data_IF_420866263624
#
_entry.id   IF_420866263624
#
_cell.length_a   1.000
_cell.length_b   1.000
_cell.length_c   1.000
_cell.angle_alpha   90.00
_cell.angle_beta   90.00
_cell.angle_gamma   90.00
#
_symmetry.space_group_name_H-M   'P 1'
#
loop_
_entity.id
_entity.type
_entity.pdbx_description
1 polymer ?
#
# COMPACT_ATOMS: atom_id res chain seq x y z
N UNK A 1 -15.07 17.30 1.69
CA UNK A 1 -15.14 15.69 2.68
C UNK A 1 -14.75 16.14 3.87
N UNK A 2 -15.41 15.83 4.46
CA UNK A 2 -15.20 16.15 6.47
C UNK A 2 -14.05 15.01 7.16
N UNK A 3 -13.12 15.28 6.55
CA UNK A 3 -11.69 14.42 7.35
C UNK A 3 -12.18 14.13 8.15
N UNK A 4 -12.23 15.11 9.31
CA UNK A 4 -12.51 14.72 10.89
C UNK A 4 -13.76 14.03 11.23
N UNK A 5 -14.50 14.51 10.45
CA UNK A 5 -15.96 13.28 10.73
C UNK A 5 -15.74 12.14 10.17
N UNK A 6 -15.01 11.72 9.10
CA UNK A 6 -14.62 9.99 8.96
C UNK A 6 -13.66 9.44 10.04
N UNK A 7 -12.80 10.52 10.30
CA UNK A 7 -11.59 10.01 11.44
C UNK A 7 -12.11 9.27 12.46
N UNK A 8 -13.28 10.56 13.02
CA UNK A 8 -13.84 10.13 14.04
C UNK A 8 -15.02 9.22 14.22
N UNK A 9 -15.65 8.54 13.30
CA UNK A 9 -16.79 7.59 12.79
C UNK A 9 -15.62 6.22 13.21
N UNK A 10 -14.38 6.19 11.85
CA UNK A 10 -13.26 5.25 12.54
C UNK A 10 -13.10 4.95 13.11
N UNK A 11 -12.37 5.96 14.40
CA UNK A 11 -12.07 5.67 15.52
C UNK A 11 -13.20 5.20 16.26
N UNK A 12 -13.96 5.67 16.46
CA UNK A 12 -15.80 4.96 17.21
C UNK A 12 -15.66 3.53 17.04
N UNK A 13 -15.72 3.57 15.43
CA UNK A 13 -16.34 1.76 15.33
C UNK A 13 -14.94 0.70 15.81
N UNK A 14 -13.50 1.37 15.28
CA UNK A 14 -12.59 0.52 15.83
C UNK A 14 -13.14 0.27 17.63
N UNK A 15 -13.47 1.55 17.96
CA UNK A 15 -13.12 1.43 19.83
C UNK A 15 -14.03 0.50 20.16
N UNK A 16 -15.34 0.70 19.48
CA UNK A 16 -16.84 0.04 19.40
C UNK A 16 -16.13 -1.62 19.42
N UNK A 17 -15.93 -2.06 18.26
CA UNK A 17 -15.27 -3.49 18.00
C UNK A 17 -14.08 -3.76 18.93
N UNK A 18 -12.98 -3.21 18.93
CA UNK A 18 -11.79 -3.74 20.14
C UNK A 18 -12.14 -3.82 21.25
N UNK A 19 -12.84 -2.43 21.67
CA UNK A 19 -12.89 -1.91 23.40
C UNK A 19 -14.05 -1.91 24.23
N UNK A 20 -14.63 -2.83 23.65
CA UNK A 20 -16.48 -2.24 24.38
C UNK A 20 -16.70 -3.19 25.46
N UNK A 21 -15.57 -4.10 25.87
CA UNK A 21 -15.60 -5.33 27.07
C UNK A 21 -17.21 -6.34 26.93
N UNK A 22 -17.87 -5.92 26.01
CA UNK A 22 -19.04 -6.51 25.52
C UNK A 22 -18.60 -7.84 24.80
N UNK A 23 -18.90 -9.05 25.29
CA UNK A 23 -18.69 -10.18 24.99
C UNK A 23 -19.95 -10.49 23.98
N UNK A 24 -19.85 -10.33 22.76
CA UNK A 24 -20.89 -11.07 22.20
C UNK A 24 -20.54 -13.01 21.61
N UNK A 25 -21.08 -13.70 20.79
CA UNK A 25 -20.90 -14.68 20.12
C UNK A 25 -20.00 -14.68 18.50
N UNK A 26 -19.71 -13.38 18.20
CA UNK A 26 -18.89 -13.12 17.38
C UNK A 26 -17.99 -13.57 17.75
N UNK A 27 -16.74 -13.68 16.43
CA UNK A 27 -15.13 -13.60 17.23
C UNK A 27 -14.83 -12.04 17.27
N UNK A 28 -14.45 -11.97 17.99
CA UNK A 28 -13.65 -10.72 18.42
C UNK A 28 -12.44 -10.37 17.08
N UNK A 29 -12.74 -9.15 16.64
CA UNK A 29 -11.97 -8.46 15.65
C UNK A 29 -10.88 -9.50 15.26
N UNK A 30 -11.84 -9.79 13.92
CA UNK A 30 -11.11 -10.65 13.01
C UNK A 30 -9.85 -9.79 11.69
N UNK A 31 -9.66 -11.06 10.59
CA UNK A 31 -8.61 -10.05 9.70
C UNK A 31 -9.12 -9.03 8.84
N UNK A 32 -10.77 -9.17 8.32
CA UNK A 32 -11.19 -8.18 7.78
C UNK A 32 -11.40 -6.49 8.34
N UNK A 33 -11.53 -7.09 9.75
CA UNK A 33 -11.59 -5.55 10.30
C UNK A 33 -10.13 -4.36 10.15
N UNK A 34 -9.14 -5.55 10.51
CA UNK A 34 -7.84 -4.87 10.64
C UNK A 34 -7.54 -4.11 9.59
N UNK A 35 -7.82 -5.02 8.21
CA UNK A 35 -7.40 -4.50 6.84
C UNK A 35 -8.65 -3.44 6.54
N UNK A 36 -9.91 -3.59 6.89
CA UNK A 36 -10.48 -2.48 6.53
C UNK A 36 -9.92 -1.25 7.34
N UNK A 37 -9.50 -1.02 8.42
CA UNK A 37 -8.48 -0.62 9.28
C UNK A 37 -7.64 0.90 8.53
N UNK A 38 -6.85 -0.46 7.94
CA UNK A 38 -5.28 0.31 7.13
C UNK A 38 -5.62 0.73 6.30
N UNK A 39 -6.87 0.22 5.51
CA UNK A 39 -7.10 0.87 4.00
C UNK A 39 -7.88 2.48 4.37
N UNK A 40 -8.71 2.70 5.28
CA UNK A 40 -9.42 3.44 5.89
C UNK A 40 -8.63 4.41 6.29
N UNK A 41 -7.53 4.44 7.37
CA UNK A 41 -6.35 5.05 7.68
C UNK A 41 -6.00 5.59 6.43
N UNK A 42 -5.06 4.72 5.48
CA UNK A 42 -4.31 5.10 4.36
C UNK A 42 -5.30 5.88 3.80
N UNK A 43 -6.44 6.04 3.48
CA UNK A 43 -7.22 6.89 2.94
C UNK A 43 -7.33 8.50 3.57
N UNK A 44 -7.20 7.97 4.85
CA UNK A 44 -7.53 9.68 5.35
C UNK A 44 -6.05 10.47 5.93
N UNK A 45 -4.97 9.61 5.09
CA UNK A 45 -3.22 9.97 5.35
C UNK A 45 -2.86 9.21 6.60
N UNK A 46 -3.15 8.87 7.33
CA UNK A 46 -2.77 8.27 8.56
C UNK A 46 -2.06 7.21 8.38
N UNK A 47 -0.89 7.72 7.68
CA UNK A 47 -0.01 6.34 7.25
C UNK A 47 1.12 5.29 8.78
N UNK A 48 0.63 6.00 10.09
CA UNK A 48 1.27 5.15 11.08
C UNK A 48 -0.15 4.09 11.68
N UNK A 49 -1.22 5.06 11.27
CA UNK A 49 -2.37 3.91 11.71
C UNK A 49 -2.33 2.84 10.99
N UNK A 50 -2.42 3.55 9.62
CA UNK A 50 -2.73 2.31 8.60
C UNK A 50 -1.85 1.56 8.13
N UNK A 51 -0.71 1.14 9.00
CA UNK A 51 0.37 0.61 8.91
C UNK A 51 0.52 -0.75 10.41
N UNK A 52 -0.08 0.24 11.88
CA UNK A 52 -0.19 -0.46 12.96
C UNK A 52 -1.62 -1.53 12.83
N UNK A 53 -2.64 -1.42 11.75
CA UNK A 53 -3.24 -2.49 11.62
C UNK A 53 -3.14 -3.38 10.66
N UNK A 54 -2.14 -3.09 9.39
CA UNK A 54 -1.81 -3.79 8.67
C UNK A 54 -0.76 -4.99 9.72
N UNK A 55 0.27 -4.44 10.21
CA UNK A 55 0.99 -5.49 11.08
C UNK A 55 0.51 -6.22 12.24
N UNK A 56 -0.51 -5.51 12.45
CA UNK A 56 -1.28 -6.27 13.90
C UNK A 56 -2.34 -7.51 12.91
N UNK A 57 -2.52 -7.32 11.57
CA UNK A 57 -3.17 -9.03 10.63
C UNK A 57 -1.84 -9.86 10.64
N UNK A 58 -0.77 -9.23 9.93
CA UNK A 58 0.30 -10.08 9.59
C UNK A 58 0.83 -10.98 10.77
N UNK A 59 0.88 -10.22 12.34
CA UNK A 59 1.17 -11.11 13.57
C UNK A 59 0.26 -11.90 13.77
N UNK A 60 -1.28 -11.74 13.73
CA UNK A 60 -2.17 -12.37 14.53
C UNK A 60 -2.04 -13.53 13.77
N UNK A 61 -2.50 -14.98 14.82
CA UNK A 61 -2.00 -16.17 15.42
C UNK A 61 -2.98 -17.14 14.44
N UNK A 62 -3.78 -16.29 13.27
CA UNK A 62 -4.69 -17.10 12.48
C UNK A 62 -3.95 -17.35 10.98
N UNK A 63 -3.02 -16.31 10.88
CA UNK A 63 -2.53 -16.04 9.54
C UNK A 63 -1.25 -17.20 9.66
N UNK A 64 -1.29 -18.10 8.69
CA UNK A 64 -0.30 -19.09 8.27
C UNK A 64 0.94 -18.43 7.69
N UNK A 65 1.99 -19.20 7.62
CA UNK A 65 3.49 -19.02 7.16
C UNK A 65 2.73 -19.05 5.25
N UNK A 66 1.94 -19.81 4.83
CA UNK A 66 1.38 -19.24 3.76
C UNK A 66 0.88 -18.01 3.28
N UNK A 67 0.66 -16.96 4.83
CA UNK A 67 -0.06 -15.93 4.56
C UNK A 67 -1.05 -16.12 4.06
N UNK A 68 -1.95 -17.27 4.40
CA UNK A 68 -3.32 -17.89 4.16
C UNK A 68 -4.15 -17.47 5.49
N UNK A 69 -5.38 -16.98 5.79
CA UNK A 69 -5.72 -16.51 7.07
C UNK A 69 -7.44 -17.44 7.03
N UNK A 70 -7.38 -17.57 8.77
CA UNK A 70 -8.69 -18.63 8.50
C UNK A 70 -9.35 -18.85 10.08
N UNK A 71 -10.62 -18.55 10.02
CA UNK A 71 -11.36 -18.44 11.66
C UNK A 71 -12.37 -19.70 11.95
N UNK A 72 -11.25 -20.48 11.85
CA UNK A 72 -11.95 -22.19 12.17
C UNK A 72 -12.13 -22.86 10.54
N UNK A 73 -13.04 -22.14 9.84
CA UNK A 73 -12.26 -22.29 8.09
C UNK A 73 -11.68 -21.28 7.72
N UNK A 74 -11.35 -21.61 6.65
CA UNK A 74 -10.82 -20.81 5.66
C UNK A 74 -11.30 -19.25 4.91
N UNK A 75 -10.76 -18.51 5.13
CA UNK A 75 -10.66 -16.91 5.21
C UNK A 75 -10.08 -15.90 3.40
N UNK A 76 -10.90 -16.57 2.36
CA UNK A 76 -9.95 -15.69 1.24
C UNK A 76 -10.20 -14.46 1.50
N UNK A 77 -10.65 -13.58 1.68
CA UNK A 77 -11.24 -12.21 1.89
C UNK A 77 -10.10 -11.65 2.68
N UNK A 78 -9.34 -12.13 3.54
CA UNK A 78 -8.45 -11.28 4.04
C UNK A 78 -7.19 -11.27 3.74
N UNK A 79 -6.46 -12.34 3.32
CA UNK A 79 -5.37 -11.83 2.21
C UNK A 79 -5.64 -11.16 1.37
N UNK A 80 -6.79 -11.21 0.66
CA UNK A 80 -6.59 -10.16 -0.59
C UNK A 80 -7.12 -8.69 0.10
N UNK A 81 -8.00 -8.97 1.02
CA UNK A 81 -8.17 -7.39 1.25
C UNK A 81 -6.78 -6.98 2.15
N UNK A 82 -5.41 -7.64 2.39
CA UNK A 82 -4.19 -7.17 3.10
C UNK A 82 -3.22 -6.66 2.14
N UNK A 83 -3.78 -7.45 0.99
CA UNK A 83 -3.07 -7.09 -0.67
C UNK A 83 -3.55 -5.45 -0.46
N UNK A 84 -4.88 -5.61 -0.88
CA UNK A 84 -5.27 -4.34 -1.12
C UNK A 84 -5.22 -3.41 -0.03
N UNK A 85 -4.71 -3.11 1.22
CA UNK A 85 -4.28 -2.49 1.70
C UNK A 85 -3.16 -1.84 1.34
N UNK A 86 -1.93 -2.67 1.14
CA UNK A 86 -0.71 -2.27 0.55
C UNK A 86 -0.83 -1.51 -0.77
N UNK A 87 -1.75 -1.67 -1.75
CA UNK A 87 -2.34 -0.83 -3.04
C UNK A 87 -2.63 0.40 -2.30
N UNK A 88 -3.57 0.64 -1.46
CA UNK A 88 -3.93 1.95 -0.85
C UNK A 88 -2.75 2.87 -0.27
N UNK A 89 -2.08 1.99 0.89
CA UNK A 89 -1.17 2.60 1.32
C UNK A 89 -0.25 3.59 0.51
N UNK A 90 -0.01 2.98 -1.06
CA UNK A 90 1.15 3.48 -1.76
C UNK A 90 0.62 3.98 -3.01
N UNK A 91 -0.33 3.93 -3.65
CA UNK A 91 -1.25 4.56 -4.23
C UNK A 91 -2.56 4.90 -4.28
N UNK A 92 -3.17 5.71 -4.64
CA UNK A 92 -5.15 6.00 -4.74
C UNK A 92 -5.22 6.80 -5.41
N UNK A 93 -6.70 6.19 -6.27
CA UNK A 93 -7.10 6.77 -7.50
C UNK A 93 -8.46 7.71 -7.47
N UNK A 94 -8.72 7.95 -6.00
CA UNK A 94 -10.69 8.45 -6.36
C UNK A 94 -10.73 9.53 -6.01
N UNK A 95 -11.93 9.49 -6.71
CA UNK A 95 -12.41 11.03 -6.65
C UNK A 95 -11.33 11.74 -8.03
N UNK A 96 -11.41 11.22 -9.29
CA UNK A 96 -10.53 11.63 -10.36
C UNK A 96 -8.74 11.97 -9.89
N UNK A 97 -8.33 11.82 -8.69
CA UNK A 97 -6.72 12.60 -8.18
C UNK A 97 -5.88 11.15 -7.90
N UNK A 98 -4.78 10.99 -8.39
CA UNK A 98 -3.82 10.42 -8.16
C UNK A 98 -3.02 10.64 -6.64
N UNK A 99 -2.77 9.82 -5.58
CA UNK A 99 -1.79 10.44 -5.18
C UNK A 99 -1.28 9.25 -4.29
N UNK A 100 0.16 9.66 -4.39
CA UNK A 100 1.09 8.67 -4.24
C UNK A 100 1.91 8.59 -2.67
N UNK A 101 2.27 7.20 -2.55
CA UNK A 101 2.49 7.32 -1.20
C UNK A 101 2.01 7.62 -0.04
N UNK A 102 0.42 8.25 -0.17
CA UNK A 102 -0.16 9.19 0.60
C UNK A 102 -0.55 8.09 2.05
N UNK A 103 -0.58 6.83 2.45
CA UNK A 103 -0.67 6.10 3.65
C UNK A 103 0.45 5.00 3.60
N UNK A 104 1.98 5.65 3.07
CA UNK A 104 2.94 5.04 3.24
C UNK A 104 3.94 5.20 4.20
N UNK A 105 4.16 4.49 5.38
CA UNK A 105 4.73 5.05 6.40
C UNK A 105 6.18 5.01 6.68
N UNK A 106 6.48 6.20 7.83
CA UNK A 106 7.95 6.16 8.18
C UNK A 106 8.86 5.04 8.09
N UNK A 107 8.45 4.03 8.63
CA UNK A 107 9.07 2.87 8.60
C UNK A 107 9.59 1.88 7.12
N UNK A 108 8.85 2.48 6.05
CA UNK A 108 8.95 2.00 5.31
C UNK A 108 10.18 3.48 4.40
N UNK A 109 11.40 3.15 4.70
CA UNK A 109 12.57 4.01 4.67
C UNK A 109 12.31 3.77 2.96
N UNK A 110 12.78 2.52 2.43
CA UNK A 110 13.00 2.32 0.90
C UNK A 110 11.66 1.66 0.25
N UNK A 111 11.14 2.43 -0.98
CA UNK A 111 10.04 1.76 -1.33
C UNK A 111 9.93 1.70 -2.91
N UNK A 112 9.41 0.87 -3.80
CA UNK A 112 9.22 0.89 -5.34
C UNK A 112 8.31 0.43 -5.70
N UNK A 113 7.40 1.09 -6.83
CA UNK A 113 7.02 0.35 -7.49
C UNK A 113 6.84 0.45 -8.92
N UNK A 114 6.29 0.12 -10.12
CA UNK A 114 6.40 0.15 -11.44
C UNK A 114 4.65 -0.51 -11.55
N UNK A 115 4.28 0.38 -12.56
CA UNK A 115 2.80 0.12 -13.16
C UNK A 115 1.77 -0.27 -12.75
N UNK A 116 2.13 0.26 -11.35
CA UNK A 116 0.49 0.22 -10.38
C UNK A 116 -0.50 1.06 -11.66
N UNK A 117 -1.71 0.58 -11.74
CA UNK A 117 -2.47 1.15 -12.24
C UNK A 117 -3.69 2.28 -11.50
N UNK A 118 -4.00 3.50 -12.51
CA UNK A 118 -4.65 3.97 -11.43
C UNK A 118 -6.62 4.06 -12.23
N UNK A 119 -7.31 4.43 -12.06
CA UNK A 119 -8.62 5.04 -12.48
C UNK A 119 -8.10 5.94 -13.21
N UNK A 120 -8.97 6.35 -14.61
CA UNK A 120 -8.35 7.17 -15.49
C UNK A 120 -7.40 6.35 -16.64
N UNK A 121 -7.42 5.15 -16.51
CA UNK A 121 -6.02 4.71 -17.55
C UNK A 121 -4.98 4.96 -17.09
N UNK A 122 -4.03 5.31 -16.36
CA UNK A 122 -3.23 5.59 -16.24
C UNK A 122 -1.90 4.23 -15.15
N UNK A 123 -0.70 4.64 -16.01
CA UNK A 123 0.49 3.43 -15.02
C UNK A 123 1.44 4.19 -14.19
N UNK A 124 1.52 3.91 -13.28
CA UNK A 124 2.29 4.93 -12.29
C UNK A 124 3.46 4.04 -11.73
N UNK A 125 4.48 4.79 -11.74
CA UNK A 125 5.78 4.29 -11.13
C UNK A 125 6.82 5.04 -10.19
N UNK A 126 6.75 4.99 -8.99
CA UNK A 126 7.41 5.21 -7.96
C UNK A 126 8.72 4.95 -7.32
N UNK A 127 9.54 5.60 -7.23
CA UNK A 127 11.05 5.37 -5.75
C UNK A 127 11.15 6.04 -4.69
N UNK A 128 10.69 5.77 -3.70
CA UNK A 128 10.99 6.14 -2.27
C UNK A 128 12.63 5.52 -1.89
N UNK A 129 13.61 6.85 -1.85
CA UNK A 129 14.91 5.60 -1.06
C UNK A 129 15.18 6.58 0.22
N UNK A 130 15.49 5.86 2.12
CA UNK A 130 16.05 6.64 2.80
C UNK A 130 14.82 7.49 3.22
N UNK A 131 13.75 7.33 3.15
CA UNK A 131 12.44 7.93 3.25
C UNK A 131 12.05 9.08 2.62
N UNK A 132 12.70 9.54 1.29
CA UNK A 132 12.65 10.48 0.48
C UNK A 132 12.28 10.22 -1.40
N UNK A 133 10.91 10.30 -1.70
CA UNK A 133 10.40 9.80 -2.50
C UNK A 133 11.69 10.92 -4.26
N UNK A 134 12.03 9.58 -4.82
CA UNK A 134 13.16 10.22 -5.59
C UNK A 134 12.28 10.49 -7.04
N UNK A 135 10.88 10.14 -7.51
CA UNK A 135 10.64 10.34 -8.65
C UNK A 135 9.19 9.41 -8.34
N UNK A 136 8.09 10.13 -9.13
CA UNK A 136 6.91 9.58 -9.71
C UNK A 136 6.62 9.84 -11.16
N UNK A 137 6.59 8.95 -12.39
CA UNK A 137 6.51 8.76 -13.30
C UNK A 137 4.71 8.52 -13.46
N UNK A 138 4.12 8.78 -14.49
CA UNK A 138 2.45 8.74 -14.37
C UNK A 138 2.42 8.47 -15.91
N UNK A 139 2.35 7.84 -16.76
CA UNK A 139 1.96 7.10 -18.06
C UNK A 139 0.74 7.29 -18.61
N UNK A 140 -0.20 8.45 -18.96
CA UNK A 140 -1.10 8.08 -19.77
C UNK A 140 -1.78 7.32 -21.16
N UNK A 141 -2.85 6.35 -20.94
CA UNK A 141 -2.46 5.01 -21.76
C UNK A 141 -4.05 5.44 -22.47
N UNK A 142 -4.98 6.70 -22.23
CA UNK A 142 -5.77 6.72 -22.92
C UNK A 142 -5.89 8.36 -23.55
N UNK A 143 -5.20 9.12 -22.73
CA UNK A 143 -5.46 10.88 -22.87
C UNK A 143 -6.11 11.18 -22.02
N UNK A 144 -5.86 12.23 -20.84
CA UNK A 144 -6.43 12.58 -20.28
C UNK A 144 -6.08 13.73 -19.24
N UNK A 145 -6.57 14.93 -18.55
CA UNK A 145 -5.55 15.88 -17.76
C UNK A 145 -5.34 14.48 -16.18
N UNK A 146 -4.52 14.54 -15.74
CA UNK A 146 -4.40 13.89 -14.44
C UNK A 146 -3.99 14.85 -13.41
N UNK A 147 -4.51 14.62 -11.80
CA UNK A 147 -4.31 15.36 -11.25
C UNK A 147 -3.35 14.54 -9.96
N UNK A 148 -2.28 14.80 -9.84
CA UNK A 148 -1.44 13.79 -9.16
C UNK A 148 -0.27 15.06 -7.53
N UNK A 149 -0.81 13.93 -6.99
CA UNK A 149 -0.06 14.59 -5.44
C UNK A 149 0.95 13.78 -5.10
N UNK A 150 2.29 13.90 -4.97
CA UNK A 150 3.82 12.62 -4.13
C UNK A 150 3.52 14.26 -3.42
N UNK A 151 4.96 13.21 -2.70
CA UNK A 151 5.31 13.93 -1.26
C UNK A 151 6.78 14.10 -1.80
N UNK A 152 6.43 14.70 -2.46
CA UNK A 152 8.42 15.52 -3.45
C UNK A 152 7.44 17.39 -3.12
N UNK A 153 8.06 17.54 -2.26
CA UNK A 153 8.07 19.46 -2.09
C UNK A 153 8.40 19.80 -3.44
N UNK A 154 7.79 21.06 -4.06
CA UNK A 154 8.04 22.06 -5.12
C UNK A 154 8.94 21.06 -6.22
N UNK A 155 8.05 19.70 -7.13
CA UNK A 155 8.86 19.08 -7.93
C UNK A 155 9.32 20.05 -9.07
N UNK A 156 10.00 19.30 -9.97
CA UNK A 156 10.30 19.49 -11.29
C UNK A 156 9.50 18.71 -11.91
N UNK A 157 8.88 19.21 -12.84
CA UNK A 157 7.33 18.65 -13.49
C UNK A 157 8.56 18.32 -15.07
N UNK A 158 7.95 17.18 -15.72
CA UNK A 158 8.51 16.98 -17.27
C UNK A 158 7.45 16.12 -18.09
N UNK A 159 7.05 16.79 -19.33
CA UNK A 159 6.24 15.72 -19.70
C UNK A 159 7.34 15.26 -21.81
N UNK A 160 7.67 13.99 -21.56
CA UNK A 160 8.47 13.14 -22.41
C UNK A 160 9.66 13.96 -22.45
N UNK A 161 10.50 14.14 -21.04
CA UNK A 161 11.48 14.58 -20.91
C UNK A 161 11.61 16.13 -20.87
N UNK A 162 11.15 17.27 -21.39
CA UNK A 162 10.41 18.39 -21.56
C UNK A 162 9.81 19.03 -20.21
N UNK A 163 10.93 19.75 -19.18
CA UNK A 163 10.36 20.71 -18.40
C UNK A 163 9.09 21.52 -18.90
N UNK A 164 8.39 21.22 -17.79
CA UNK A 164 7.08 21.69 -17.78
C UNK A 164 6.23 22.99 -16.45
N UNK A 165 5.80 24.18 -17.01
CA UNK A 165 5.33 24.78 -15.67
C UNK A 165 3.68 24.58 -15.53
N UNK A 166 3.20 23.51 -14.86
CA UNK A 166 1.66 22.73 -14.53
C UNK A 166 1.57 23.78 -13.16
N UNK A 167 0.10 23.79 -13.13
CA UNK A 167 -0.59 24.68 -12.07
C UNK A 167 -0.93 23.48 -10.96
N UNK A 168 -0.70 23.98 -9.70
CA UNK A 168 -1.13 23.60 -8.79
C UNK A 168 -2.33 23.86 -8.15
N UNK A 169 -3.59 23.03 -7.44
CA UNK A 169 -4.50 23.73 -7.13
C UNK A 169 -4.44 23.42 -5.63
N UNK A 170 -5.18 24.45 -4.63
CA UNK A 170 -5.48 24.85 -3.54
C UNK A 170 -5.35 23.31 -2.83
N UNK A 171 -5.58 22.30 -3.16
CA UNK A 171 -5.44 21.39 -2.06
C UNK A 171 -4.11 19.91 -2.68
N UNK A 172 -3.70 20.91 -3.42
CA UNK A 172 -2.20 20.31 -3.67
C UNK A 172 -1.70 19.01 -4.70
N UNK A 173 -2.75 19.44 -5.24
CA UNK A 173 -2.50 18.80 -6.56
C UNK A 173 -2.04 19.26 -7.72
N UNK A 174 -1.11 18.63 -8.53
CA UNK A 174 -0.47 19.18 -10.29
C UNK A 174 -1.26 18.57 -10.87
N UNK A 175 -1.80 19.43 -11.75
CA UNK A 175 -2.73 19.39 -12.56
C UNK A 175 -1.95 19.25 -13.89
N UNK A 176 -1.77 17.85 -15.06
CA UNK A 176 -0.78 17.85 -16.12
C UNK A 176 -1.68 16.88 -17.31
N UNK A 177 -1.94 17.87 -18.61
CA UNK A 177 -2.77 17.56 -19.10
C UNK A 177 -1.34 16.86 -19.93
N UNK A 178 -2.19 14.80 -20.16
CA UNK A 178 -1.46 14.12 -20.98
C UNK A 178 -2.01 13.77 -22.40
N UNK A 179 -1.60 13.40 -23.29
CA UNK A 179 -1.86 12.79 -24.18
C UNK A 179 -1.78 11.20 -24.05
N UNK A 180 -2.44 10.13 -24.76
CA UNK A 180 -2.22 8.82 -25.18
C UNK A 180 -0.85 8.77 -25.21
N UNK A 181 -0.03 8.39 -24.85
CA UNK A 181 1.43 7.22 -24.22
C UNK A 181 2.76 8.45 -23.91
N UNK A 182 1.93 9.35 -23.81
CA UNK A 182 2.75 10.48 -22.68
C UNK A 182 3.30 10.45 -21.58
N UNK A 183 4.48 10.27 -20.69
CA UNK A 183 5.00 10.17 -19.71
C UNK A 183 5.14 11.64 -18.51
N UNK A 184 4.68 11.66 -17.64
CA UNK A 184 4.67 12.91 -16.87
C UNK A 184 6.00 12.17 -15.71
N UNK A 185 6.46 12.98 -15.56
CA UNK A 185 7.55 12.56 -14.44
C UNK A 185 7.74 13.96 -13.51
N UNK A 186 7.63 14.18 -11.89
CA UNK A 186 7.93 14.71 -11.13
C UNK A 186 9.14 14.10 -10.11
N UNK A 187 9.86 14.71 -10.25
CA UNK A 187 11.37 14.93 -8.97
C UNK A 187 11.76 16.02 -8.80
N UNK A 188 12.50 15.85 -7.52
CA UNK A 188 13.20 16.32 -6.43
C UNK A 188 14.53 17.37 -7.39
N UNK A 189 14.90 16.53 -8.06
CA UNK A 189 16.16 16.97 -8.53
C UNK A 189 15.96 16.67 -10.48
N UNK A 190 16.90 17.54 -10.92
CA UNK A 190 17.03 17.58 -12.22
C UNK A 190 16.93 16.25 -13.10
N UNK A 191 16.14 16.09 -14.21
CA UNK A 191 15.98 15.01 -15.09
C UNK A 191 17.14 14.38 -15.11
N UNK A 192 18.12 14.54 -15.13
CA UNK A 192 19.32 13.99 -15.85
C UNK A 192 19.85 13.36 -14.67
N UNK A 193 19.78 13.60 -13.67
CA UNK A 193 20.20 13.28 -11.90
C UNK A 193 19.32 12.17 -11.74
N UNK A 194 18.06 11.87 -12.19
CA UNK A 194 17.17 10.87 -11.28
C UNK A 194 17.50 9.60 -11.83
N UNK A 195 17.29 8.70 -10.85
CA UNK A 195 17.59 7.42 -10.73
C UNK A 195 16.66 6.95 -11.10
N UNK A 196 16.07 5.86 -12.41
CA UNK A 196 14.73 5.64 -12.46
C UNK A 196 14.45 4.08 -12.48
N UNK A 197 16.07 3.20 -11.81
CA UNK A 197 15.97 2.24 -11.76
C UNK A 197 15.07 1.54 -10.49
N UNK A 198 14.61 0.76 -11.23
CA UNK A 198 13.67 -0.01 -10.61
C UNK A 198 13.84 -1.36 -10.04
N UNK A 199 14.12 -1.94 -8.26
CA UNK A 199 14.90 -2.99 -8.43
C UNK A 199 14.45 -3.48 -7.20
N UNK A 200 14.61 -5.11 -6.58
CA UNK A 200 14.29 -5.56 -5.25
C UNK A 200 14.61 -4.67 -4.00
N UNK A 201 14.52 -4.43 -3.74
CA UNK A 201 15.01 -3.61 -2.28
C UNK A 201 15.95 -4.94 -1.19
N UNK A 202 17.11 -4.93 -0.92
CA UNK A 202 17.93 -5.94 -0.44
C UNK A 202 17.13 -5.99 0.88
N UNK A 203 16.84 -7.06 1.42
CA UNK A 203 16.47 -7.25 2.74
C UNK A 203 18.07 -8.29 3.51
N UNK A 204 18.13 -8.48 4.66
CA UNK A 204 18.70 -9.23 5.50
C UNK A 204 18.65 -10.82 4.94
N UNK A 205 19.41 -11.59 5.12
CA UNK A 205 19.31 -13.14 4.64
C UNK A 205 18.37 -14.00 5.80
N UNK A 206 18.60 -12.97 7.24
CA UNK A 206 17.25 -13.79 8.30
C UNK A 206 15.98 -12.96 7.64
N UNK A 207 15.70 -12.24 7.22
CA UNK A 207 14.43 -11.49 6.75
C UNK A 207 13.99 -11.69 5.26
N UNK A 208 14.76 -12.62 4.49
CA UNK A 208 14.30 -13.22 2.74
C UNK A 208 13.59 -15.01 3.34
N UNK A 209 12.21 -14.99 2.88
CA UNK A 209 11.39 -15.95 2.69
C UNK A 209 10.75 -16.33 4.15
N UNK A 210 10.63 -15.40 5.25
CA UNK A 210 9.78 -15.54 5.93
C UNK A 210 8.65 -16.03 6.03
N UNK A 211 8.03 -16.37 4.84
CA UNK A 211 6.69 -17.07 4.34
C UNK A 211 6.89 -18.41 3.72
N UNK A 212 6.20 -19.35 3.58
CA UNK A 212 6.44 -20.16 2.76
C UNK A 212 6.92 -21.44 3.52
N UNK A 213 7.09 -22.74 2.64
CA UNK A 213 7.74 -23.67 3.96
C UNK A 213 9.64 -23.17 3.43
N UNK A 214 9.70 -23.04 4.97
CA UNK A 214 11.30 -23.09 5.57
C UNK A 214 11.97 -23.45 6.31
N UNK A 215 13.22 -23.41 6.64
CA UNK A 215 13.66 -23.94 7.74
C UNK A 215 13.40 -23.34 8.99
N UNK A 216 13.41 -21.57 8.63
CA UNK A 216 12.89 -20.56 9.78
C UNK A 216 10.70 -20.35 9.91
N UNK A 217 9.99 -21.29 8.93
CA UNK A 217 8.81 -21.76 9.29
C UNK A 217 8.74 -22.86 10.33
N UNK A 218 8.49 -22.45 11.90
CA UNK A 218 8.22 -23.53 13.13
C UNK A 218 6.87 -23.97 12.74
N UNK A 219 6.58 -24.94 12.80
CA UNK A 219 5.73 -25.93 12.44
C UNK A 219 3.86 -25.54 13.08
N UNK A 220 3.06 -25.29 12.07
CA UNK A 220 1.66 -24.30 11.81
C UNK A 220 0.75 -24.61 13.01
N UNK A 221 0.36 -23.86 13.58
CA UNK A 221 -1.28 -24.13 14.83
C UNK A 221 -2.27 -24.63 13.33
N UNK A 222 -1.88 -24.70 12.59
CA UNK A 222 -3.45 -24.65 11.37
C UNK A 222 -3.20 -26.07 10.77
N UNK A 223 -1.72 -26.79 11.60
CA UNK A 223 -1.48 -28.04 10.28
C UNK A 223 -1.81 -29.41 10.90
N UNK A 224 -2.91 -29.08 11.83
CA UNK A 224 -4.32 -30.21 12.08
C UNK A 224 -5.03 -30.65 10.80
N UNK A 225 -5.75 -29.35 9.83
CA UNK A 225 -6.12 -29.85 8.44
C UNK A 225 -5.50 -29.82 7.04
N UNK A 226 -3.82 -29.86 7.41
CA UNK A 226 -3.29 -30.45 6.35
C UNK A 226 -2.55 -31.48 6.15
N UNK A 227 -2.56 -32.65 5.66
CA UNK A 227 -2.06 -34.06 6.15
C UNK A 227 -0.41 -33.88 5.76
N UNK A 228 0.21 -34.36 6.60
CA UNK A 228 1.75 -34.57 6.45
C UNK A 228 2.14 -35.12 4.96
N UNK A 229 2.92 -34.46 4.38
CA UNK A 229 3.76 -35.35 3.04
C UNK A 229 4.35 -35.99 3.75
N UNK A 230 4.45 -37.49 2.85
CA UNK A 230 5.03 -38.64 3.65
C UNK A 230 6.49 -38.48 3.00
N UNK A 231 7.02 -38.49 4.65
CA UNK A 231 8.47 -38.34 4.54
C UNK A 231 9.11 -39.86 3.71
N UNK A 232 9.58 -39.66 2.76
CA UNK A 232 10.33 -40.70 1.98
C UNK A 232 12.06 -40.55 3.32
N UNK A 233 11.75 -41.50 4.15
CA UNK A 233 13.30 -42.05 4.52
C UNK A 233 13.64 -42.15 3.26
N UNK A 234 14.86 -41.46 3.77
CA UNK A 234 16.59 -41.85 2.79
C UNK A 234 17.22 -42.76 3.51
#
# INVERSE_FOLDING_TARGET
>A
MNAKMLRTSLDHWLDVSINSGIKVGAMPVTGYTATGAASMYAWLGDKEKAYHYLDFLIQHKNVSPTTMYAEGNPVIESPLSFATCIHDMLLQSWGGKIRVFRGTPKIWGDVAFKNLRTQGAFLVTAKKKDGVTQFVTVESLAGSTCFVQADIPNPKIYINGKAQIVSKTDDGFYQIALKKGEIATLSPVALEQVDFQIEPIRVSDADRNLFGLSDKTVRLPGHKFYYPEKTTAK
#
